data_IF_398350629531
#
_entry.id   IF_398350629531
#
_cell.length_a   1.000
_cell.length_b   1.000
_cell.length_c   1.000
_cell.angle_alpha   90.00
_cell.angle_beta   90.00
_cell.angle_gamma   90.00
#
_symmetry.space_group_name_H-M   'P 1'
#
loop_
_entity.id
_entity.type
_entity.pdbx_description
1 polymer ?
#
# COMPACT_ATOMS: atom_id res chain seq x y z
N UNK A 1 21.24 -1.66 -5.01
CA UNK A 1 21.45 -1.57 -7.20
C UNK A 1 22.02 0.29 -7.28
N UNK A 2 22.58 0.11 -7.87
CA UNK A 2 23.15 1.94 -8.36
C UNK A 2 21.70 2.24 -9.37
N UNK A 3 21.80 3.88 -9.20
CA UNK A 3 20.99 4.32 -10.67
C UNK A 3 21.75 4.06 -11.95
N UNK A 4 22.32 3.22 -12.10
CA UNK A 4 23.10 3.37 -13.68
C UNK A 4 23.03 2.01 -13.76
N UNK A 5 23.25 0.62 -12.95
CA UNK A 5 23.09 -1.24 -12.95
C UNK A 5 21.74 -1.42 -14.04
N UNK A 6 20.98 -0.47 -13.54
CA UNK A 6 19.64 -0.62 -14.18
C UNK A 6 19.42 -0.89 -15.58
N UNK A 7 19.83 0.32 -16.00
CA UNK A 7 20.18 0.86 -17.65
C UNK A 7 20.83 -0.23 -18.39
N UNK A 8 21.82 -0.44 -17.76
CA UNK A 8 23.18 -1.19 -18.31
C UNK A 8 22.62 -1.92 -19.51
N UNK A 9 21.94 -3.27 -18.96
CA UNK A 9 21.74 -4.24 -19.83
C UNK A 9 20.28 -3.99 -21.73
N UNK A 10 19.67 -2.83 -21.26
CA UNK A 10 19.29 -1.88 -22.16
C UNK A 10 20.37 -1.12 -23.13
N UNK A 11 21.35 -0.55 -22.71
CA UNK A 11 22.05 0.10 -23.15
C UNK A 11 22.94 -0.99 -23.89
N UNK A 12 23.63 -1.85 -23.83
CA UNK A 12 24.08 -2.84 -23.91
C UNK A 12 23.62 -3.77 -25.21
N UNK A 13 22.47 -4.30 -24.77
CA UNK A 13 21.89 -4.65 -26.08
C UNK A 13 20.71 -3.52 -27.29
N UNK A 14 21.00 -2.72 -26.59
CA UNK A 14 20.56 -1.39 -28.17
C UNK A 14 18.51 -1.81 -27.96
N UNK A 15 18.17 -2.17 -26.89
CA UNK A 15 17.01 -2.42 -26.52
C UNK A 15 15.85 -1.26 -27.73
N UNK A 16 15.13 -1.88 -28.42
CA UNK A 16 13.76 -1.21 -28.82
C UNK A 16 12.89 -0.37 -28.16
N UNK A 17 12.99 -0.47 -26.82
CA UNK A 17 12.38 0.20 -25.35
C UNK A 17 13.38 1.57 -25.63
N UNK A 18 14.68 1.73 -26.05
CA UNK A 18 15.14 3.19 -26.02
C UNK A 18 14.91 4.29 -26.89
N UNK A 19 14.16 3.85 -28.29
CA UNK A 19 14.14 3.99 -29.64
C UNK A 19 12.31 4.71 -29.29
N UNK A 20 11.83 4.46 -28.08
CA UNK A 20 10.35 4.78 -27.78
C UNK A 20 10.44 5.24 -26.56
N UNK A 21 10.30 6.36 -26.32
CA UNK A 21 10.21 7.83 -25.50
C UNK A 21 9.45 7.01 -24.08
N UNK A 22 7.98 6.86 -24.83
CA UNK A 22 6.94 6.24 -23.68
C UNK A 22 6.84 4.93 -23.09
N UNK A 23 7.49 3.86 -24.11
CA UNK A 23 7.49 2.37 -23.42
C UNK A 23 8.89 2.76 -22.53
N UNK A 24 10.13 3.75 -22.96
CA UNK A 24 11.23 3.85 -21.81
C UNK A 24 10.50 4.16 -20.53
N UNK A 25 9.78 5.34 -20.77
CA UNK A 25 8.98 6.23 -19.46
C UNK A 25 8.56 4.55 -18.52
N UNK A 26 7.65 4.00 -19.50
CA UNK A 26 6.54 3.46 -18.36
C UNK A 26 7.56 2.13 -17.71
N UNK A 27 8.52 1.11 -18.82
CA UNK A 27 9.17 0.43 -17.75
C UNK A 27 10.01 1.25 -16.79
N UNK A 28 10.52 2.64 -16.67
CA UNK A 28 11.50 2.94 -15.67
C UNK A 28 10.62 3.23 -14.57
N UNK A 29 8.93 3.64 -14.78
CA UNK A 29 7.87 3.73 -13.28
C UNK A 29 7.65 2.38 -13.32
N UNK A 30 7.68 1.15 -13.94
CA UNK A 30 7.33 0.16 -12.95
C UNK A 30 8.77 -0.43 -12.54
N UNK A 31 9.51 -0.07 -12.57
CA UNK A 31 11.06 -0.51 -11.96
C UNK A 31 11.76 -0.01 -10.85
N UNK A 32 10.92 1.21 -10.66
CA UNK A 32 11.17 2.69 -9.50
C UNK A 32 9.89 2.45 -9.10
N UNK A 33 8.73 3.60 -9.45
CA UNK A 33 8.00 4.14 -9.04
C UNK A 33 6.86 2.88 -8.52
N UNK A 34 6.46 1.69 -9.10
CA UNK A 34 5.86 1.07 -8.64
C UNK A 34 6.08 0.53 -7.09
N UNK A 35 6.89 0.07 -6.95
CA UNK A 35 7.81 -1.00 -6.03
C UNK A 35 7.33 0.53 -4.84
N UNK A 36 8.52 1.76 -5.12
CA UNK A 36 8.37 3.10 -4.15
C UNK A 36 6.99 3.14 -3.33
N UNK A 37 5.84 3.22 -4.63
CA UNK A 37 4.41 3.50 -4.49
C UNK A 37 4.22 2.70 -3.39
N UNK A 38 4.40 1.06 -3.65
CA UNK A 38 3.90 -0.26 -2.69
C UNK A 38 4.38 0.01 -1.25
N UNK A 39 6.08 0.29 -1.41
CA UNK A 39 6.83 0.39 0.00
C UNK A 39 6.19 1.72 0.80
N UNK A 40 5.81 3.01 0.15
CA UNK A 40 5.02 3.84 1.21
C UNK A 40 3.87 3.60 1.51
N UNK A 41 3.13 2.90 0.64
CA UNK A 41 1.52 2.27 1.30
C UNK A 41 1.73 1.58 2.54
N UNK A 42 2.18 0.68 2.32
CA UNK A 42 2.81 -0.22 3.41
C UNK A 42 3.22 0.14 4.50
N UNK A 43 4.15 1.48 4.77
CA UNK A 43 4.43 2.14 5.97
C UNK A 43 3.65 3.23 6.42
N UNK A 44 2.84 3.95 5.40
CA UNK A 44 1.42 4.06 5.56
C UNK A 44 0.33 3.70 6.30
N UNK A 45 0.62 2.59 6.22
CA UNK A 45 -0.63 1.34 6.90
C UNK A 45 0.08 0.71 8.07
N UNK A 46 0.99 0.99 7.77
CA UNK A 46 1.35 0.64 9.59
C UNK A 46 1.62 1.87 11.02
N UNK A 47 1.49 2.81 10.41
CA UNK A 47 1.42 4.10 10.93
C UNK A 47 -0.18 4.85 10.75
N UNK A 48 -0.86 4.22 10.30
CA UNK A 48 -2.61 4.30 10.03
C UNK A 48 -3.20 4.42 11.39
N UNK A 49 -3.72 5.51 12.11
CA UNK A 49 -4.38 5.24 13.03
C UNK A 49 -5.71 6.13 13.08
N UNK A 50 -6.45 5.43 13.41
CA UNK A 50 -8.32 6.05 13.66
C UNK A 50 -7.92 7.59 14.55
N UNK A 51 -7.22 7.41 15.67
CA UNK A 51 -7.24 8.36 16.65
C UNK A 51 -8.32 9.33 17.22
N UNK A 52 -8.90 10.26 17.10
CA UNK A 52 -9.84 10.89 17.48
C UNK A 52 -10.25 11.18 16.10
N UNK A 53 -10.25 10.51 15.12
CA UNK A 53 -11.16 10.94 13.74
C UNK A 53 -12.25 9.59 13.50
N UNK A 54 -13.42 10.50 12.95
CA UNK A 54 -14.35 9.69 12.55
C UNK A 54 -14.12 8.63 11.84
N UNK A 55 -14.87 7.24 12.40
CA UNK A 55 -14.25 5.41 11.65
C UNK A 55 -14.34 5.70 10.58
N UNK A 56 -15.49 6.11 9.93
CA UNK A 56 -15.80 6.23 8.54
C UNK A 56 -14.20 7.14 7.46
N UNK A 57 -13.48 8.57 8.39
CA UNK A 57 -12.39 8.52 7.55
C UNK A 57 -11.56 7.63 8.03
N UNK A 58 -11.48 7.09 8.89
CA UNK A 58 -9.94 6.07 9.07
C UNK A 58 -10.70 4.96 8.20
N UNK A 59 -11.19 4.28 7.88
CA UNK A 59 -11.97 3.27 6.96
C UNK A 59 -11.67 3.99 5.71
N UNK A 60 -11.64 5.14 4.77
CA UNK A 60 -11.77 5.76 3.75
C UNK A 60 -10.14 5.46 2.96
N UNK A 61 -8.87 6.04 4.74
CA UNK A 61 -7.58 6.32 4.28
C UNK A 61 -7.02 5.17 4.04
N UNK A 62 -7.63 3.84 5.18
CA UNK A 62 -7.07 2.32 4.94
C UNK A 62 -7.52 2.16 3.68
N UNK A 63 -8.76 2.30 3.26
CA UNK A 63 -8.68 1.58 1.59
C UNK A 63 -8.04 2.05 0.81
N UNK A 64 -8.30 3.41 0.85
CA UNK A 64 -6.92 4.29 -0.34
C UNK A 64 -5.69 3.56 -0.22
N UNK A 65 -5.13 3.72 1.04
CA UNK A 65 -3.75 2.63 1.08
C UNK A 65 -3.67 1.09 1.17
N UNK A 66 -4.54 0.58 1.24
CA UNK A 66 -4.44 -0.77 1.16
C UNK A 66 -4.64 -1.52 -0.41
N UNK A 67 -5.17 -0.57 -1.95
CA UNK A 67 -4.88 -0.31 -2.59
C UNK A 67 -3.55 -0.23 -3.62
N UNK A 68 -2.93 0.74 -2.84
CA UNK A 68 -1.57 0.77 -3.54
C UNK A 68 -0.34 -0.08 -2.63
N UNK A 69 -1.43 -1.21 -1.61
CA UNK A 69 -0.27 -1.86 -1.11
C UNK A 69 0.04 -3.61 -1.39
N UNK A 70 0.71 -4.38 -1.41
CA UNK A 70 1.16 -5.70 -1.81
C UNK A 70 0.68 -6.34 -0.47
N UNK A 71 -0.01 -6.05 1.02
CA UNK A 71 -0.30 -6.63 1.72
C UNK A 71 -1.17 -7.67 1.47
N UNK A 72 -1.24 -8.97 2.11
CA UNK A 72 -2.38 -9.78 2.05
C UNK A 72 -3.48 -9.73 3.11
N UNK A 73 -4.62 -10.48 2.99
CA UNK A 73 -5.76 -10.06 3.67
C UNK A 73 -5.83 -10.27 5.46
N UNK A 74 -4.71 -11.17 5.52
CA UNK A 74 -4.45 -11.46 6.76
C UNK A 74 -3.81 -10.17 7.43
N UNK A 75 -2.41 -9.51 6.96
CA UNK A 75 -1.65 -8.36 7.06
C UNK A 75 -2.78 -7.16 7.10
N UNK A 76 -3.67 -7.06 6.24
CA UNK A 76 -4.42 -5.68 6.18
C UNK A 76 -5.48 -5.74 7.59
N UNK A 77 -6.34 -7.15 7.86
CA UNK A 77 -7.45 -7.34 9.34
C UNK A 77 -6.05 -6.61 10.24
N UNK A 78 -4.68 -7.39 10.60
CA UNK A 78 -3.79 -6.86 11.65
C UNK A 78 -3.87 -5.49 11.61
N UNK A 79 -3.36 -4.76 10.75
CA UNK A 79 -3.23 -3.60 10.82
C UNK A 79 -4.55 -2.52 10.73
N UNK A 80 -5.40 -3.27 10.14
CA UNK A 80 -6.89 -2.38 10.28
C UNK A 80 -7.15 -2.15 12.04
N UNK A 81 -6.85 -3.67 12.55
CA UNK A 81 -7.38 -3.66 14.19
C UNK A 81 -6.50 -2.84 14.81
N UNK A 82 -5.08 -2.89 14.17
CA UNK A 82 -3.73 -2.22 15.19
C UNK A 82 -3.96 -0.75 15.24
N UNK A 83 -4.87 -0.17 14.28
CA UNK A 83 -5.13 1.68 13.90
C UNK A 83 -6.44 1.82 14.58
N UNK A 84 -7.08 0.96 14.72
CA UNK A 84 -8.86 1.39 15.49
C UNK A 84 -8.47 2.29 16.93
N UNK A 85 -8.95 2.87 17.22
CA UNK A 85 -9.34 3.71 18.33
C UNK A 85 -9.66 2.53 19.80
N UNK A 86 -8.71 3.08 20.98
CA UNK A 86 -8.83 1.77 22.18
C UNK A 86 -10.07 1.70 22.34
N UNK A 87 -10.93 2.83 22.60
CA UNK A 87 -12.57 2.88 22.78
C UNK A 87 -13.52 1.85 21.86
N UNK A 88 -13.11 1.59 20.41
CA UNK A 88 -13.55 1.06 19.75
C UNK A 88 -13.25 -0.32 19.78
N UNK A 89 -12.14 -0.80 19.95
CA UNK A 89 -11.62 -1.82 20.55
C UNK A 89 -12.23 -2.18 21.56
N UNK A 90 -11.76 -1.53 22.54
CA UNK A 90 -12.69 -2.08 24.43
C UNK A 90 -14.11 -2.59 23.78
N UNK A 91 -14.69 -1.59 22.95
CA UNK A 91 -16.32 -2.10 22.60
C UNK A 91 -16.51 -3.61 22.27
N UNK A 92 -15.94 -3.93 21.04
CA UNK A 92 -16.02 -4.77 19.79
C UNK A 92 -15.35 -5.92 21.07
N UNK A 93 -14.63 -5.91 21.94
CA UNK A 93 -14.03 -7.09 23.00
C UNK A 93 -15.26 -7.66 23.70
N UNK A 94 -16.26 -6.59 23.94
CA UNK A 94 -17.59 -6.87 24.84
C UNK A 94 -18.73 -7.28 24.21
N UNK A 95 -18.64 -7.28 22.69
CA UNK A 95 -19.49 -7.94 21.81
C UNK A 95 -19.38 -9.51 21.13
N UNK A 96 -18.10 -10.11 21.44
CA UNK A 96 -17.60 -11.02 20.67
C UNK A 96 -17.61 -10.64 19.43
N UNK A 97 -17.46 -9.88 18.21
CA UNK A 97 -18.07 -9.56 17.17
C UNK A 97 -16.22 -9.59 16.32
N UNK A 98 -16.41 -11.34 15.12
CA UNK A 98 -15.10 -10.92 14.37
C UNK A 98 -15.68 -10.12 13.30
N UNK A 99 -14.91 -8.59 13.43
CA UNK A 99 -14.61 -8.10 12.17
C UNK A 99 -13.95 -8.85 11.10
N UNK A 100 -14.99 -8.90 9.54
CA UNK A 100 -14.81 -9.19 8.67
C UNK A 100 -14.47 -7.95 7.51
N UNK A 101 -13.50 -7.98 6.91
CA UNK A 101 -13.02 -6.08 6.69
C UNK A 101 -14.41 -5.89 5.14
N UNK A 102 -14.73 -6.91 4.88
CA UNK A 102 -16.02 -7.07 3.91
C UNK A 102 -17.09 -6.17 4.35
N UNK A 103 -17.24 -5.99 6.02
CA UNK A 103 -18.25 -6.21 6.49
C UNK A 103 -19.03 -4.35 6.93
N UNK A 104 -17.80 -3.73 6.73
CA UNK A 104 -17.40 -2.19 6.71
C UNK A 104 -17.64 -1.57 5.70
N UNK A 105 -18.45 -1.65 4.39
CA UNK A 105 -18.61 -1.08 3.64
C UNK A 105 -20.24 -0.64 3.53
#
# INVERSE_FOLDING_TARGET
MSGVDWATPLLVQNSPLLQNFGQFCAHLEEMFAVPIKAQMAMRLLMTLKQGQKPLQTYITEFHLLSQDSDWNEPALRDAFKRGLSDSLLDELARVDCPLKLNELV
#
